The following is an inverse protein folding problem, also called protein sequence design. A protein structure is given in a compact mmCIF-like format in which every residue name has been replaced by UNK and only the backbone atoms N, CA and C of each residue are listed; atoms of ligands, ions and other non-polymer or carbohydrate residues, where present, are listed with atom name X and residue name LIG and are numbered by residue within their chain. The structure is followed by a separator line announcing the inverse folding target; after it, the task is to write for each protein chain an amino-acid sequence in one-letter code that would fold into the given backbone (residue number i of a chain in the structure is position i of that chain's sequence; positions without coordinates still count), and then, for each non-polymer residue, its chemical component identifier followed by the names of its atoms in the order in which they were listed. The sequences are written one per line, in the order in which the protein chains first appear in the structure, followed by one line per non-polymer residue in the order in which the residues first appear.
data_IF_213497173332
#
_entry.id   IF_213497173332
#
_cell.length_a   1.000
_cell.length_b   1.000
_cell.length_c   1.000
_cell.angle_alpha   90.00
_cell.angle_beta   90.00
_cell.angle_gamma   90.00
#
_symmetry.space_group_name_H-M   'P 1'
#
loop_
_entity.id
_entity.type
_entity.pdbx_description
1 polymer ?
#
# COMPACT_ATOMS: atom_id res chain seq x y z
N UNK A 1 -13.93 -11.59 -7.51
CA UNK A 1 -13.01 -10.60 -6.84
C UNK A 1 -12.29 -10.85 -5.78
N UNK A 2 -10.95 -11.97 -5.36
CA UNK A 2 -11.02 -12.60 -4.40
C UNK A 2 -8.98 -11.77 -4.01
N UNK A 3 -8.53 -11.74 -2.73
CA UNK A 3 -7.39 -11.96 -2.68
C UNK A 3 -6.72 -12.35 -3.71
N UNK A 4 -5.34 -11.81 -3.84
CA UNK A 4 -4.77 -11.89 -5.24
C UNK A 4 -3.09 -13.20 -4.26
N UNK A 5 -2.63 -13.61 -5.25
CA UNK A 5 -1.80 -14.64 -4.86
C UNK A 5 -0.57 -14.36 -4.22
N UNK A 6 -0.17 -13.07 -4.58
CA UNK A 6 0.99 -12.63 -4.14
C UNK A 6 0.73 -11.31 -3.15
N UNK A 7 -0.27 -11.43 -2.48
CA UNK A 7 -1.10 -10.03 -0.96
C UNK A 7 0.22 -10.00 -0.43
N UNK A 8 0.39 -8.28 -0.62
CA UNK A 8 1.70 -8.21 0.54
C UNK A 8 2.09 -8.61 1.80
N UNK A 9 2.80 -9.12 2.33
CA UNK A 9 2.76 -9.22 3.82
C UNK A 9 2.78 -8.16 4.04
N UNK A 10 2.72 -8.53 5.97
CA UNK A 10 2.53 -7.48 6.89
C UNK A 10 3.83 -6.93 7.09
N UNK A 11 4.23 -5.76 7.05
CA UNK A 11 5.63 -5.01 7.13
C UNK A 11 5.53 -3.56 8.05
N UNK A 12 6.78 -3.46 8.27
CA UNK A 12 6.69 -1.99 8.61
C UNK A 12 7.52 -1.36 7.85
N UNK A 13 6.74 0.56 7.71
CA UNK A 13 6.66 1.17 6.77
C UNK A 13 7.40 2.01 7.30
N UNK A 14 8.46 3.14 6.68
CA UNK A 14 8.33 4.39 7.03
C UNK A 14 7.28 5.64 6.31
N UNK A 15 6.96 6.56 6.97
CA UNK A 15 5.60 7.06 6.74
C UNK A 15 5.48 8.01 6.09
N UNK A 16 6.30 8.15 4.90
CA UNK A 16 6.16 8.57 3.63
C UNK A 16 6.89 8.02 2.30
N UNK A 17 5.41 6.96 1.94
CA UNK A 17 5.87 6.24 0.40
C UNK A 17 5.04 5.66 0.26
N UNK A 18 5.03 4.85 -0.94
CA UNK A 18 4.41 4.07 -1.54
C UNK A 18 4.66 2.81 -1.20
N UNK A 19 3.40 2.13 -0.59
CA UNK A 19 3.43 0.75 0.16
C UNK A 19 2.35 0.26 -0.47
N UNK A 20 2.38 -1.24 -0.94
CA UNK A 20 1.79 -2.23 -1.66
C UNK A 20 0.71 -2.84 -0.69
N UNK A 21 0.00 -2.73 -0.64
CA UNK A 21 -1.38 -2.83 0.88
C UNK A 21 -1.81 -3.84 0.35
N UNK A 22 -2.51 -4.08 -0.66
CA UNK A 22 -3.78 -5.38 -1.31
C UNK A 22 -3.22 -5.83 -2.47
N UNK A 23 -3.69 -6.92 -2.77
CA UNK A 23 -3.40 -7.12 -4.21
C UNK A 23 -4.83 -8.00 -4.47
N UNK A 24 -5.23 -7.48 -5.45
CA UNK A 24 -6.68 -8.01 -5.63
C UNK A 24 -6.33 -8.84 -6.98
N UNK A 25 -7.32 -10.39 -7.03
CA UNK A 25 -7.58 -10.65 -8.17
C UNK A 25 -9.19 -10.59 -8.75
N UNK A 26 -8.93 -10.82 -9.87
CA UNK A 26 -10.50 -9.93 -10.41
C UNK A 26 -10.46 -11.07 -11.68
N UNK A 27 -11.03 -12.22 -11.42
CA UNK A 27 -11.25 -13.39 -12.55
C UNK A 27 -13.23 -12.82 -12.93
N UNK A 28 -13.09 -13.15 -14.58
CA UNK A 28 -14.66 -13.39 -15.06
C UNK A 28 -15.02 -14.77 -14.95
N UNK A 29 -15.60 -15.51 -14.62
CA UNK A 29 -15.92 -16.71 -14.85
C UNK A 29 -17.45 -17.04 -15.22
N UNK A 30 -18.20 -16.47 -16.23
CA UNK A 30 -19.97 -16.35 -16.72
C UNK A 30 -19.75 -16.32 -18.21
N UNK A 31 -18.38 -16.32 -18.30
CA UNK A 31 -18.15 -15.62 -20.59
C UNK A 31 -18.20 -15.10 -21.22
N UNK A 32 -18.16 -13.59 -20.35
CA UNK A 32 -18.62 -12.38 -21.12
C UNK A 32 -17.80 -11.81 -20.68
N UNK A 33 -17.46 -10.77 -21.05
CA UNK A 33 -16.17 -9.66 -20.94
C UNK A 33 -16.97 -8.10 -20.06
N UNK A 34 -16.56 -8.17 -18.84
CA UNK A 34 -16.63 -7.35 -17.79
C UNK A 34 -15.79 -5.95 -18.10
N UNK A 35 -16.43 -4.98 -18.08
CA UNK A 35 -15.79 -3.78 -17.72
C UNK A 35 -15.77 -3.31 -16.42
N UNK A 36 -14.55 -3.11 -15.49
CA UNK A 36 -14.85 -2.05 -14.39
C UNK A 36 -14.84 -0.67 -14.56
N UNK A 37 -15.58 -0.02 -13.75
CA UNK A 37 -15.41 1.81 -13.97
C UNK A 37 -15.05 2.47 -12.46
N UNK A 38 -15.26 1.44 -11.54
CA UNK A 38 -14.54 2.36 -10.18
C UNK A 38 -14.30 0.73 -9.12
N UNK A 39 -13.54 0.94 -8.22
CA UNK A 39 -13.39 0.25 -7.26
C UNK A 39 -13.51 1.24 -6.06
N UNK A 40 -14.07 0.31 -4.91
CA UNK A 40 -14.37 1.08 -3.40
C UNK A 40 -13.47 0.16 -2.51
N UNK A 41 -12.85 1.39 -1.90
CA UNK A 41 -11.97 0.90 -0.62
C UNK A 41 -12.16 1.10 0.76
N UNK A 42 -12.51 0.10 1.56
CA UNK A 42 -12.49 0.77 2.99
C UNK A 42 -10.92 0.70 3.56
N UNK A 43 -10.95 1.88 4.58
CA UNK A 43 -9.47 1.57 5.36
C UNK A 43 -10.22 0.57 7.09
N UNK A 44 -9.35 0.21 7.29
CA UNK A 44 -9.07 -0.44 8.90
C UNK A 44 -8.07 -0.02 9.49
N UNK A 45 -7.68 -0.86 10.56
CA UNK A 45 -6.66 -0.33 11.51
C UNK A 45 -6.55 0.64 12.94
N UNK A 46 -5.19 1.10 13.16
CA UNK A 46 -5.59 2.18 13.86
C UNK A 46 -4.85 3.72 13.59
N UNK A 47 -4.73 3.66 11.91
CA UNK A 47 -4.25 4.71 11.56
C UNK A 47 -5.42 6.06 11.52
N UNK A 48 -5.26 7.37 11.12
CA UNK A 48 -6.35 8.75 10.61
C UNK A 48 -6.27 8.28 9.39
N UNK A 49 -7.49 7.72 8.39
CA UNK A 49 -7.09 7.42 7.22
C UNK A 49 -7.60 9.22 6.77
N UNK A 50 -7.83 10.10 7.44
CA UNK A 50 -8.15 11.59 6.69
C UNK A 50 -6.57 12.40 6.87
N UNK A 51 -5.75 11.88 7.36
CA UNK A 51 -4.75 12.80 8.25
C UNK A 51 -3.51 12.16 7.73
N UNK A 52 -3.49 10.69 7.43
CA UNK A 52 -2.01 10.04 7.49
C UNK A 52 -1.76 9.51 5.96
N UNK A 53 -3.37 9.20 4.91
CA UNK A 53 -3.23 8.64 3.32
C UNK A 53 -3.29 10.29 2.95
N UNK A 54 -2.28 10.27 1.71
CA UNK A 54 -2.38 11.60 0.70
C UNK A 54 -3.35 11.04 -0.55
N UNK A 55 -2.94 9.29 -0.87
CA UNK A 55 -3.60 9.21 -2.05
C UNK A 55 -3.89 7.53 -2.13
N UNK A 56 -4.85 6.81 -2.93
CA UNK A 56 -4.82 5.17 -3.15
C UNK A 56 -4.44 5.39 -4.44
N UNK A 57 -3.24 4.45 -5.43
CA UNK A 57 -3.64 4.14 -6.69
C UNK A 57 -3.77 2.46 -6.56
N UNK A 58 -4.13 2.25 -7.66
CA UNK A 58 -4.94 0.88 -8.65
C UNK A 58 -3.90 0.96 -9.22
N UNK A 59 -3.05 -0.15 -9.80
CA UNK A 59 -2.39 -0.86 -10.62
C UNK A 59 -2.41 -1.69 -11.25
N UNK A 60 -2.14 -2.23 -12.27
CA UNK A 60 -2.05 -4.14 -13.01
C UNK A 60 -0.51 -4.33 -12.62
N UNK A 61 -1.18 -5.04 -11.85
CA UNK A 61 0.81 -6.30 -11.23
C UNK A 61 1.19 -6.77 -12.60
N UNK A 62 1.89 -6.11 -13.52
CA UNK A 62 2.31 -7.04 -14.94
C UNK A 62 3.21 -8.02 -14.67
N UNK A 63 4.38 -8.21 -13.76
CA UNK A 63 4.75 -9.07 -13.51
C UNK A 63 5.03 -10.23 -12.42
N UNK A 64 3.36 -9.36 -11.90
CA UNK A 64 2.78 -10.97 -10.61
C UNK A 64 3.42 -10.72 -9.39
N UNK A 65 4.56 -9.98 -9.11
CA UNK A 65 5.27 -10.18 -7.70
C UNK A 65 4.28 -9.76 -6.12
N UNK A 66 3.59 -9.06 -6.43
CA UNK A 66 3.00 -8.27 -5.21
C UNK A 66 3.53 -7.06 -4.57
N UNK A 67 4.44 -6.43 -5.46
CA UNK A 67 5.27 -5.36 -4.96
C UNK A 67 4.95 -4.27 -6.43
N UNK A 68 4.91 -3.08 -5.45
CA UNK A 68 4.76 -1.78 -6.60
C UNK A 68 6.34 -1.39 -7.29
N UNK A 69 6.27 -1.33 -8.31
CA UNK A 69 7.39 -1.41 -9.70
C UNK A 69 7.46 -0.77 -10.61
N UNK A 70 8.36 -0.88 -11.66
CA UNK A 70 8.27 -0.10 -12.70
C UNK A 70 7.94 -0.83 -13.80
N UNK A 71 7.67 -2.24 -13.49
CA UNK A 71 6.64 -3.23 -14.57
C UNK A 71 5.31 -2.68 -14.02
N UNK A 72 4.74 -2.20 -13.23
CA UNK A 72 3.57 -1.87 -13.14
C UNK A 72 2.52 -0.99 -13.68
N UNK A 73 1.49 -0.98 -14.26
CA UNK A 73 0.55 0.13 -14.86
C UNK A 73 -0.31 0.83 -13.86
N UNK A 74 -0.79 1.97 -13.88
CA UNK A 74 -1.60 2.63 -13.29
C UNK A 74 -2.70 2.52 -13.73
N UNK A 75 -3.75 1.92 -12.97
CA UNK A 75 -5.13 1.83 -13.59
C UNK A 75 -5.96 3.28 -13.35
N UNK A 76 -5.51 4.05 -12.08
CA UNK A 76 -6.44 4.62 -11.20
C UNK A 76 -5.74 5.19 -9.89
N UNK A 77 -6.72 6.22 -9.28
CA UNK A 77 -6.25 6.79 -8.59
C UNK A 77 -7.56 7.45 -7.23
N UNK A 78 -7.57 7.52 -6.00
CA UNK A 78 -8.90 8.12 -5.22
C UNK A 78 -7.86 8.50 -4.22
N UNK A 79 -8.87 9.16 -2.96
CA UNK A 79 -8.24 9.62 -1.96
C UNK A 79 -9.42 9.29 -1.00
N UNK A 80 -9.22 9.35 0.23
CA UNK A 80 -9.75 9.21 1.59
C UNK A 80 -11.33 10.14 1.75
N UNK A 81 -12.16 9.89 1.78
CA UNK A 81 -13.41 10.74 2.07
C UNK A 81 -13.81 10.39 3.44
N UNK A 82 -13.91 11.08 4.74
CA UNK A 82 -14.27 11.31 5.51
C UNK A 82 -15.82 11.56 5.61
N UNK A 83 -16.83 11.64 4.78
CA UNK A 83 -17.96 11.34 5.15
C UNK A 83 -18.37 9.98 4.43
N UNK A 84 -17.65 9.66 3.64
CA UNK A 84 -18.23 7.68 3.13
C UNK A 84 -17.17 6.74 3.66
N UNK A 85 -16.56 7.45 4.46
CA UNK A 85 -15.49 6.57 5.48
C UNK A 85 -14.82 5.12 4.39
N UNK A 86 -13.76 6.00 3.34
CA UNK A 86 -13.69 4.63 1.93
C UNK A 86 -12.99 5.81 1.20
N UNK A 87 -12.47 5.03 0.35
CA UNK A 87 -11.58 5.59 -1.08
C UNK A 87 -12.21 5.14 -2.08
N UNK A 88 -12.65 5.88 -2.84
CA UNK A 88 -13.21 5.47 -4.33
C UNK A 88 -12.68 6.07 -5.31
N UNK A 89 -11.90 4.55 -6.20
CA UNK A 89 -11.46 5.28 -7.63
C UNK A 89 -12.33 5.01 -8.90
N UNK A 90 -12.55 5.77 -9.40
CA UNK A 90 -13.09 6.16 -10.21
C UNK A 90 -12.58 6.35 -11.41
N UNK A 91 -13.47 6.17 -12.63
CA UNK A 91 -12.84 6.74 -14.16
C UNK A 91 -11.90 5.16 -14.67
N UNK A 92 -12.21 4.03 -14.39
CA UNK A 92 -11.76 2.95 -14.91
C UNK A 92 -12.26 3.06 -15.52
N UNK A 93 -11.44 2.33 -16.84
CA UNK A 93 -11.68 1.63 -17.98
C UNK A 93 -11.52 0.25 -18.44
N UNK A 94 -11.16 -0.54 -17.63
CA UNK A 94 -10.59 -1.53 -17.19
C UNK A 94 -11.60 -3.05 -18.14
N UNK A 95 -11.13 -3.66 -19.14
CA UNK A 95 -11.93 -4.69 -19.27
C UNK A 95 -11.21 -6.00 -19.02
N UNK A 96 -12.20 -6.66 -17.66
CA UNK A 96 -11.52 -8.20 -17.47
C UNK A 96 -12.37 -9.15 -19.17
N UNK A 97 -12.05 -9.48 -19.68
CA UNK A 97 -12.06 -10.85 -20.73
C UNK A 97 -12.68 -12.04 -19.88
N UNK A 98 -13.64 -12.16 -20.37
CA UNK A 98 -14.54 -14.21 -20.45
C UNK A 98 -13.37 -14.54 -20.09
N UNK A 99 -13.21 -15.63 -18.64
CA UNK A 99 -12.77 -16.10 -18.64
C UNK A 99 -11.34 -16.37 -18.63
N UNK A 100 -10.81 -15.01 -18.17
CA UNK A 100 -9.78 -14.80 -17.81
C UNK A 100 -9.33 -14.01 -16.03
N UNK A 101 -8.11 -14.01 -15.33
CA UNK A 101 -8.04 -13.22 -14.64
C UNK A 101 -7.04 -12.27 -14.26
N UNK A 102 -7.04 -10.43 -14.21
CA UNK A 102 -6.69 -10.05 -13.77
C UNK A 102 -5.99 -9.66 -12.62
N UNK A 103 -4.76 -9.18 -12.07
CA UNK A 103 -4.25 -8.88 -11.14
C UNK A 103 -3.74 -7.94 -10.57
N UNK A 104 -4.51 -6.95 -9.30
CA UNK A 104 -4.54 -5.56 -9.56
C UNK A 104 -3.78 -5.31 -7.90
N UNK A 105 -2.94 -4.68 -7.95
CA UNK A 105 -2.32 -3.91 -6.46
C UNK A 105 -2.56 -2.30 -5.87
N UNK A 106 -3.24 -2.36 -5.12
CA UNK A 106 -4.06 -1.28 -4.07
C UNK A 106 -2.50 -0.74 -3.51
N UNK A 107 -2.00 -0.11 -4.06
CA UNK A 107 -1.23 0.75 -3.55
C UNK A 107 -1.29 2.13 -2.58
N UNK A 108 -1.33 2.33 -1.12
CA UNK A 108 -0.87 3.55 -0.21
C UNK A 108 0.14 4.55 -0.40
N UNK A 109 -0.48 5.61 -0.38
CA UNK A 109 0.59 7.13 -0.31
C UNK A 109 0.72 7.12 1.03
N UNK A 110 1.09 7.06 2.35
CA UNK A 110 1.12 7.98 3.42
C UNK A 110 1.63 8.75 3.49
N UNK A 111 0.97 9.91 4.14
CA UNK A 111 1.76 11.11 4.40
C UNK A 111 2.76 11.31 5.20
N UNK A 112 3.48 10.63 5.71
CA UNK A 112 4.27 10.74 6.61
C UNK A 112 3.95 11.75 8.66
N UNK A 113 2.68 11.90 8.67
CA UNK A 113 2.37 12.31 10.25
C UNK A 113 1.97 10.93 10.90
N UNK A 114 1.44 9.28 10.64
CA UNK A 114 1.26 8.69 10.97
C UNK A 114 1.87 8.18 12.60
N UNK A 115 1.50 8.05 13.53
CA UNK A 115 1.74 7.66 14.73
C UNK A 115 2.81 6.30 14.56
N UNK A 116 3.84 6.53 15.41
CA UNK A 116 4.83 4.91 15.22
C UNK A 116 4.01 3.72 15.91
N UNK A 117 3.95 2.81 15.69
CA UNK A 117 2.78 1.59 15.68
C UNK A 117 1.70 1.73 15.41
N UNK A 118 1.18 2.47 14.04
CA UNK A 118 -0.28 2.91 14.18
C UNK A 118 -0.54 1.44 13.06
N UNK A 119 -1.48 1.27 12.41
CA UNK A 119 -1.98 -0.07 11.73
C UNK A 119 -2.30 0.75 10.59
N UNK A 120 -2.64 0.47 9.36
CA UNK A 120 -3.25 0.02 8.28
C UNK A 120 -3.51 -1.09 7.44
N UNK A 121 -4.94 -0.96 7.00
CA UNK A 121 -5.60 -2.22 6.41
C UNK A 121 -7.06 -2.23 5.52
N UNK A 122 -5.96 -2.18 4.51
CA UNK A 122 -7.44 -1.53 3.44
C UNK A 122 -8.10 -2.80 3.47
N UNK A 123 -9.09 -2.80 3.07
CA UNK A 123 -9.99 -3.91 2.41
C UNK A 123 -10.67 -3.50 1.14
N UNK A 124 -10.96 -4.74 0.10
CA UNK A 124 -12.25 -4.40 -1.13
C UNK A 124 -13.38 -3.92 -0.36
N UNK A 125 -13.91 -2.75 0.08
CA UNK A 125 -15.48 -2.37 -0.14
C UNK A 125 -16.51 -2.67 -0.99
N UNK A 126 -17.35 -3.81 -1.36
CA UNK A 126 -17.61 -4.33 -2.39
C UNK A 126 -18.59 -2.46 -3.10
N UNK A 127 -18.21 -2.58 -4.78
CA UNK A 127 -18.08 -1.36 -5.42
C UNK A 127 -17.77 -1.64 -6.74
N UNK A 128 -17.48 -2.58 -6.96
CA UNK A 128 -16.93 -2.70 -8.39
C UNK A 128 -18.26 -2.61 -9.53
N UNK A 129 -18.37 -1.76 -10.05
CA UNK A 129 -19.97 -1.17 -10.71
C UNK A 129 -19.22 -1.52 -12.16
N UNK A 130 -19.75 -1.84 -12.93
CA UNK A 130 -19.92 -1.91 -14.57
C UNK A 130 -21.32 -1.31 -14.71
N UNK A 131 -21.05 -0.21 -15.52
CA UNK A 131 -22.48 0.64 -16.26
C UNK A 131 -23.28 0.38 -15.10
N UNK A 132 -23.72 0.57 -14.04
CA UNK A 132 -24.78 0.79 -12.97
C UNK A 132 -25.11 -0.52 -12.58
N UNK A 133 -24.49 -1.68 -13.05
CA UNK A 133 -24.79 -3.02 -12.31
C UNK A 133 -23.54 -3.21 -11.11
N UNK A 134 -23.40 -4.00 -10.10
CA UNK A 134 -22.84 -4.24 -9.02
C UNK A 134 -22.23 -5.52 -9.50
N UNK A 135 -20.96 -5.30 -10.21
CA UNK A 135 -20.29 -6.65 -10.57
C UNK A 135 -19.94 -8.02 -9.96
N UNK A 136 -20.64 -7.45 -8.27
CA UNK A 136 -19.96 -9.17 -7.22
C UNK A 136 -21.68 -9.03 -6.58
N UNK A 137 -22.49 -9.73 -6.90
CA UNK A 137 -23.30 -10.78 -6.40
C UNK A 137 -22.51 -11.43 -5.66
N UNK A 138 -22.36 -11.40 -4.35
CA UNK A 138 -21.46 -12.49 -3.46
C UNK A 138 -20.55 -11.99 -2.65
N UNK A 139 -20.86 -10.84 -1.41
CA UNK A 139 -19.91 -10.80 -0.76
C UNK A 139 -18.66 -10.91 -0.54
N UNK A 140 -17.97 -10.41 -1.52
CA UNK A 140 -16.09 -10.63 -1.74
C UNK A 140 -15.71 -9.78 -0.98
N UNK A 141 -14.86 -10.02 0.12
CA UNK A 141 -14.14 -9.27 0.96
C UNK A 141 -12.54 -9.86 0.75
N UNK A 142 -11.82 -8.92 0.10
CA UNK A 142 -10.40 -9.11 -0.06
C UNK A 142 -9.52 -7.69 1.06
N UNK A 143 -8.64 -8.63 2.35
CA UNK A 143 -8.44 -8.00 3.08
C UNK A 143 -7.09 -7.99 3.03
N UNK A 144 -6.20 -6.46 2.78
CA UNK A 144 -4.62 -6.53 3.28
C UNK A 144 -4.30 -6.55 4.62
N UNK A 145 -3.10 -7.24 4.53
CA UNK A 145 -2.42 -7.67 5.70
C UNK A 145 -2.11 -6.46 6.78
N UNK A 146 -2.06 -6.39 7.84
CA UNK A 146 -1.51 -5.15 9.19
C UNK A 146 -0.32 -4.77 8.55
N UNK A 147 -0.01 -3.41 7.52
CA UNK A 147 1.09 -2.51 7.82
C UNK A 147 1.11 -2.15 9.02
N UNK A 148 2.43 -1.86 9.39
CA UNK A 148 3.16 -1.00 10.74
C UNK A 148 3.58 0.36 10.62
N UNK A 149 2.96 1.39 10.57
CA UNK A 149 3.67 2.51 10.51
C UNK A 149 4.77 3.02 11.32
N UNK A 150 6.22 3.20 11.16
CA UNK A 150 7.02 3.73 11.92
C UNK A 150 7.30 5.13 11.86
N UNK A 151 7.55 5.77 12.17
CA UNK A 151 8.29 7.60 12.28
C UNK A 151 9.39 7.30 12.02
N UNK A 152 9.82 8.16 11.22
CA UNK A 152 11.41 8.36 11.19
C UNK A 152 11.59 9.46 11.49
N UNK A 153 11.09 10.38 12.54
CA UNK A 153 11.11 11.32 12.95
C UNK A 153 11.76 11.44 14.39
N UNK A 154 12.99 11.99 14.13
CA UNK A 154 14.19 12.05 15.19
C UNK A 154 15.38 10.83 15.37
N UNK A 155 15.82 10.64 14.19
CA UNK A 155 16.70 9.99 13.67
C UNK A 155 17.38 11.20 12.86
N UNK A 156 18.16 11.56 13.15
CA UNK A 156 18.84 12.56 12.56
C UNK A 156 20.48 11.54 12.12
N UNK A 157 20.51 11.69 11.13
CA UNK A 157 21.33 10.58 11.00
C UNK A 157 22.61 11.88 10.60
N UNK A 158 23.31 11.97 11.92
CA UNK A 158 24.63 12.19 11.61
C UNK A 158 25.89 11.09 10.88
N UNK A 159 25.97 11.85 9.86
CA UNK A 159 26.93 11.42 9.01
C UNK A 159 28.26 12.48 10.05
N UNK A 160 29.02 11.58 10.46
CA UNK A 160 30.69 12.28 11.13
C UNK A 160 31.07 12.07 9.60
N UNK A 161 31.19 13.33 9.10
CA UNK A 161 32.43 13.49 8.56
C UNK A 161 33.98 13.32 8.73
N UNK A 162 34.10 12.06 8.72
CA UNK A 162 35.39 12.00 8.81
C UNK A 162 36.26 12.08 8.16
N UNK A 163 37.15 13.22 8.46
CA UNK A 163 37.92 13.60 7.48
C UNK A 163 39.05 12.65 7.76
N UNK A 164 39.42 12.27 5.90
CA UNK A 164 40.72 11.55 5.65
C UNK A 164 41.65 12.34 6.25
N UNK A 165 42.12 11.14 6.98
CA UNK A 165 43.84 11.05 7.44
C UNK A 165 43.86 9.89 7.60
N UNK A 166 44.22 9.31 6.88
CA UNK A 166 44.38 8.12 5.92
C UNK A 166 45.93 7.51 6.90
N UNK A 167 46.37 7.34 8.05
CA UNK A 167 47.30 6.72 8.30
C UNK A 167 47.70 5.62 9.55
N UNK A 168 46.98 4.73 9.77
CA UNK A 168 47.21 3.76 10.28
C UNK A 168 46.17 2.43 9.87
N UNK A 169 46.75 1.63 9.73
CA UNK A 169 46.00 -0.20 8.82
C UNK A 169 45.42 -0.80 10.04
N UNK A 170 44.05 -0.40 10.37
CA UNK A 170 43.49 -1.31 11.21
C UNK A 170 42.04 -1.06 10.80
N UNK A 171 41.63 -2.14 9.92
CA UNK A 171 40.24 -2.42 9.51
C UNK A 171 39.42 -2.39 10.52
N UNK A 172 37.91 -1.45 10.37
CA UNK A 172 36.99 -1.17 11.49
C UNK A 172 36.17 -2.27 11.63
N UNK A 173 36.29 -3.11 12.87
CA UNK A 173 35.32 -4.26 13.01
C UNK A 173 34.36 -3.42 13.41
N UNK A 174 33.01 -3.87 12.48
CA UNK A 174 31.46 -3.57 12.63
C UNK A 174 31.12 -3.57 14.58
N UNK A 175 31.33 -2.51 15.29
CA UNK A 175 30.82 -2.78 16.38
C UNK A 175 29.55 -2.08 16.72
N UNK A 176 28.28 -2.49 16.11
CA UNK A 176 26.85 -1.69 16.74
C UNK A 176 26.66 -2.03 17.78
N UNK A 177 27.52 -0.50 18.45
CA UNK A 177 26.75 -0.29 20.09
C UNK A 177 25.84 0.87 19.91
N UNK A 178 24.31 0.37 20.13
CA UNK A 178 23.37 1.00 20.62
C UNK A 178 23.88 1.72 21.89
N UNK A 179 24.08 2.98 21.96
CA UNK A 179 24.12 4.19 23.70
C UNK A 179 22.50 4.75 24.44
N UNK A 180 22.10 4.38 25.07
CA UNK A 180 20.71 4.20 25.89
C UNK A 180 21.17 6.04 26.09
N UNK A 181 20.15 7.09 25.40
CA UNK A 181 20.28 8.63 25.72
C UNK A 181 19.92 8.87 27.08
N UNK A 182 20.91 8.66 28.20
CA UNK A 182 20.83 9.42 29.55
C UNK A 182 20.42 11.02 29.17
N UNK A 183 18.93 11.54 29.66
CA UNK A 183 18.53 12.89 29.87
C UNK A 183 19.05 13.21 31.25
N UNK A 184 19.97 13.82 30.75
CA UNK A 184 20.72 15.03 31.48
C UNK A 184 20.10 16.74 31.22
N UNK A 185 18.73 17.02 32.32
CA UNK A 185 19.05 18.06 33.15
C UNK A 185 17.61 18.99 33.12
#
# INVERSE_FOLDING_TARGET
MSVGEHNPSATDVCTDQYVSALQIAVSETDGTDVTVTSVKLGIGGTVDPAADLTRALLVEDADGDGTYGFADEPLGSGTYSAGSGSIVITGLQVTVTADTTRNWLVVLQLAGSAANGATVKPRLAIGATSQGQQLVSGGQTATGNPMRLVSLAGRTWYVDDEGDDSADGRSPGTAFETLPHAIAQ
#
